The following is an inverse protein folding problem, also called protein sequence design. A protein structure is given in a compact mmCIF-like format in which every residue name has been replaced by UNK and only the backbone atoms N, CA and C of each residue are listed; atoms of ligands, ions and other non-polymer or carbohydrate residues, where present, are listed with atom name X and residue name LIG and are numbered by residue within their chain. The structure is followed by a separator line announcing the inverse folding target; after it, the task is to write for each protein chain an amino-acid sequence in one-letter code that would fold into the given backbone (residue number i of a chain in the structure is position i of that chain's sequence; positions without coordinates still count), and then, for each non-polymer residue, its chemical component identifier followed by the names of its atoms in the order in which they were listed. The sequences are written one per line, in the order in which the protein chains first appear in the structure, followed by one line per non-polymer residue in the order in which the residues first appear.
data_IF_976264555019
#
_entry.id   IF_976264555019
#
_cell.length_a   1.000
_cell.length_b   1.000
_cell.length_c   1.000
_cell.angle_alpha   90.00
_cell.angle_beta   90.00
_cell.angle_gamma   90.00
#
_symmetry.space_group_name_H-M   'P 1'
#
loop_
_entity.id
_entity.type
_entity.pdbx_description
1 polymer ?
#
# COMPACT_ATOMS: atom_id res chain seq x y z
N UNK A 1 -31.14 -19.34 -13.59
CA UNK A 1 -30.93 -18.52 -15.00
C UNK A 1 -29.30 -18.43 -14.44
N UNK A 2 -28.45 -18.93 -15.36
CA UNK A 2 -27.21 -18.78 -14.87
C UNK A 2 -26.68 -17.44 -15.89
N UNK A 3 -26.36 -16.41 -15.74
CA UNK A 3 -25.56 -15.53 -16.22
C UNK A 3 -24.05 -15.72 -15.80
N UNK A 4 -23.61 -16.30 -17.23
CA UNK A 4 -22.48 -16.87 -17.48
C UNK A 4 -21.36 -15.15 -17.60
N UNK A 5 -20.27 -14.87 -16.78
CA UNK A 5 -19.41 -14.25 -16.82
C UNK A 5 -18.64 -14.04 -18.35
N UNK A 6 -19.34 -13.09 -18.98
CA UNK A 6 -18.31 -12.82 -20.46
C UNK A 6 -17.06 -12.90 -20.51
N UNK A 7 -16.39 -12.71 -19.51
CA UNK A 7 -14.61 -12.71 -19.45
C UNK A 7 -14.13 -13.09 -19.01
N UNK A 8 -13.23 -13.60 -19.79
CA UNK A 8 -12.15 -15.07 -19.61
C UNK A 8 -10.59 -14.07 -19.49
N UNK A 9 -10.01 -14.44 -18.34
CA UNK A 9 -8.45 -13.72 -17.98
C UNK A 9 -7.48 -14.70 -18.69
N UNK A 10 -7.16 -14.23 -19.98
CA UNK A 10 -5.86 -15.03 -20.77
C UNK A 10 -4.77 -14.43 -20.13
N UNK A 11 -3.55 -15.50 -19.77
CA UNK A 11 -2.44 -15.26 -19.40
C UNK A 11 -2.12 -13.80 -19.71
N UNK A 12 -2.33 -12.93 -20.97
CA UNK A 12 -1.53 -11.85 -21.37
C UNK A 12 -2.77 -10.81 -20.45
N UNK A 13 -4.01 -11.16 -20.55
CA UNK A 13 -5.17 -10.03 -19.68
C UNK A 13 -4.42 -9.94 -18.07
N UNK A 14 -3.92 -11.12 -17.96
CA UNK A 14 -3.73 -10.86 -16.41
C UNK A 14 -2.43 -10.34 -16.23
N UNK A 15 -1.20 -10.25 -16.95
CA UNK A 15 -0.05 -9.81 -17.03
C UNK A 15 -0.55 -8.39 -17.11
N UNK A 16 -0.97 -7.50 -17.96
CA UNK A 16 -1.32 -6.57 -18.56
C UNK A 16 -1.96 -5.83 -17.32
N UNK A 17 -3.24 -6.60 -16.83
CA UNK A 17 -3.90 -6.11 -15.50
C UNK A 17 -3.21 -5.75 -13.81
N UNK A 18 -1.90 -6.79 -14.03
CA UNK A 18 -0.92 -6.92 -12.81
C UNK A 18 0.11 -5.71 -13.37
N UNK A 19 0.06 -5.46 -14.49
CA UNK A 19 1.39 -4.36 -15.06
C UNK A 19 0.63 -3.16 -14.60
N UNK A 20 -0.70 -2.80 -15.12
CA UNK A 20 -1.14 -1.95 -15.00
C UNK A 20 -1.50 -1.45 -13.28
N UNK A 21 -1.69 -2.17 -12.67
CA UNK A 21 -2.17 -2.11 -10.99
C UNK A 21 -0.40 -1.65 -10.31
N UNK A 22 0.75 -2.48 -10.86
CA UNK A 22 1.84 -2.27 -10.12
C UNK A 22 2.39 -0.65 -10.70
N UNK A 23 1.78 -0.34 -11.50
CA UNK A 23 2.15 1.07 -12.26
C UNK A 23 0.91 2.47 -11.50
N UNK A 24 -0.09 2.10 -10.90
CA UNK A 24 -0.82 3.12 -10.27
C UNK A 24 -1.06 2.79 -8.72
N UNK A 25 -0.82 3.87 -8.19
CA UNK A 25 -0.98 4.16 -6.58
C UNK A 25 -2.36 4.71 -5.83
N UNK A 26 -1.84 4.37 -4.33
CA UNK A 26 -3.01 5.12 -3.61
C UNK A 26 -4.73 4.23 -3.93
N UNK A 27 -5.36 4.89 -4.29
CA UNK A 27 -6.92 5.08 -4.66
C UNK A 27 -7.34 4.59 -5.73
N UNK A 28 -6.28 5.38 -7.05
CA UNK A 28 -6.69 4.94 -8.23
C UNK A 28 -6.39 3.09 -8.41
N UNK A 29 -5.28 3.18 -7.89
CA UNK A 29 -4.93 1.62 -8.15
C UNK A 29 -6.10 0.52 -7.44
N UNK A 30 -6.75 0.95 -6.23
CA UNK A 30 -7.75 0.32 -5.87
C UNK A 30 -9.46 0.52 -6.60
N UNK A 31 -9.60 1.57 -7.14
CA UNK A 31 -10.45 2.00 -8.07
C UNK A 31 -10.29 1.25 -9.25
N UNK A 32 -8.97 1.09 -9.78
CA UNK A 32 -9.21 0.37 -11.24
C UNK A 32 -9.17 -0.79 -10.67
N UNK A 33 -8.79 -1.99 -9.53
CA UNK A 33 -8.91 -3.21 -9.34
C UNK A 33 -10.33 -3.81 -8.95
N UNK A 34 -11.08 -2.62 -8.65
CA UNK A 34 -12.91 -2.69 -8.41
C UNK A 34 -13.42 -2.95 -9.57
N UNK A 35 -12.91 -1.74 -10.66
CA UNK A 35 -13.53 -1.88 -11.90
C UNK A 35 -13.69 -2.86 -12.47
N UNK A 36 -12.34 -3.56 -12.52
CA UNK A 36 -12.23 -5.03 -13.23
C UNK A 36 -12.79 -6.37 -12.64
N UNK A 37 -12.99 -6.16 -10.97
CA UNK A 37 -13.79 -6.92 -10.27
C UNK A 37 -15.48 -6.87 -10.67
N UNK A 38 -15.92 -5.32 -10.80
CA UNK A 38 -17.44 -5.48 -11.62
C UNK A 38 -17.52 -5.70 -13.02
N UNK A 39 -17.28 -5.69 -13.81
CA UNK A 39 -16.66 -6.29 -14.82
C UNK A 39 -16.97 -7.53 -15.37
N UNK A 40 -15.94 -8.44 -14.51
CA UNK A 40 -16.04 -10.19 -13.86
C UNK A 40 -17.85 -10.43 -13.48
N UNK A 41 -18.09 -9.73 -13.16
CA UNK A 41 -19.45 -10.25 -12.59
C UNK A 41 -19.35 -10.89 -11.01
N UNK A 42 -20.40 -11.46 -10.80
CA UNK A 42 -20.48 -12.74 -9.26
C UNK A 42 -19.76 -13.23 -9.53
N UNK A 43 -18.79 -13.09 -8.45
CA UNK A 43 -17.31 -14.34 -8.06
C UNK A 43 -16.26 -13.80 -8.28
N UNK A 44 -16.44 -12.53 -9.11
CA UNK A 44 -15.34 -11.87 -9.47
C UNK A 44 -14.10 -11.62 -8.40
N UNK A 45 -14.72 -11.31 -7.54
CA UNK A 45 -13.43 -11.32 -6.42
C UNK A 45 -12.63 -12.55 -6.12
N UNK A 46 -13.01 -13.48 -6.32
CA UNK A 46 -12.63 -15.09 -5.85
C UNK A 46 -11.76 -15.44 -7.05
N UNK A 47 -12.16 -14.72 -8.14
CA UNK A 47 -11.13 -15.23 -9.42
C UNK A 47 -10.09 -14.55 -9.63
N UNK A 48 -10.07 -13.25 -9.10
CA UNK A 48 -9.01 -12.39 -9.23
C UNK A 48 -8.15 -12.53 -8.28
N UNK A 49 -8.52 -12.99 -6.54
CA UNK A 49 -7.84 -13.83 -5.68
C UNK A 49 -6.84 -14.63 -6.29
N UNK A 50 -7.57 -15.47 -6.84
CA UNK A 50 -7.26 -16.81 -7.12
C UNK A 50 -5.78 -16.55 -8.03
N UNK A 51 -6.37 -15.89 -9.43
CA UNK A 51 -5.89 -15.78 -10.89
C UNK A 51 -4.57 -14.72 -10.81
N UNK A 52 -4.72 -13.66 -10.32
CA UNK A 52 -4.05 -12.24 -10.33
C UNK A 52 -3.65 -11.95 -8.82
N UNK A 53 -3.29 -12.70 -7.64
CA UNK A 53 -3.07 -12.23 -6.09
C UNK A 53 -3.60 -11.20 -5.62
N UNK A 54 -4.86 -10.48 -6.11
CA UNK A 54 -5.09 -9.52 -5.89
C UNK A 54 -5.91 -9.90 -4.42
N UNK A 55 -5.46 -8.60 -3.22
CA UNK A 55 -6.32 -8.64 -2.06
C UNK A 55 -7.68 -8.55 -2.19
N UNK A 56 -8.63 -9.03 -1.44
CA UNK A 56 -10.20 -8.65 -1.50
C UNK A 56 -10.43 -7.47 -0.70
N UNK A 57 -9.91 -7.28 0.01
CA UNK A 57 -10.11 -5.93 1.39
C UNK A 57 -9.57 -4.69 0.49
N UNK A 58 -8.60 -4.89 -0.09
CA UNK A 58 -8.65 -3.81 -1.20
C UNK A 58 -9.54 -3.50 -2.11
N UNK A 59 -10.11 -4.57 -2.94
CA UNK A 59 -10.69 -4.57 -3.52
C UNK A 59 -12.06 -3.82 -3.24
N UNK A 60 -12.68 -4.32 -1.95
CA UNK A 60 -13.75 -3.66 -1.57
C UNK A 60 -13.54 -2.41 -0.93
N UNK A 61 -12.90 -2.00 -0.35
CA UNK A 61 -12.09 -0.33 -0.53
C UNK A 61 -12.47 0.17 -1.89
N UNK A 62 -12.24 0.18 -2.75
CA UNK A 62 -11.90 0.33 -4.21
C UNK A 62 -13.44 0.61 -4.22
N UNK A 63 -14.08 -0.54 -4.52
CA UNK A 63 -15.29 -0.33 -4.58
C UNK A 63 -16.52 0.35 -3.97
N UNK A 64 -16.41 0.78 -2.46
CA UNK A 64 -16.69 1.84 -1.49
C UNK A 64 -16.32 2.95 -2.24
N UNK A 65 -15.18 3.04 -2.59
CA UNK A 65 -14.17 4.36 -3.65
C UNK A 65 -14.84 5.10 -4.51
N UNK A 66 -15.91 3.90 -5.60
CA UNK A 66 -16.00 4.25 -6.43
C UNK A 66 -17.62 4.34 -6.20
N UNK A 67 -18.36 3.62 -5.62
CA UNK A 67 -19.48 4.00 -5.01
C UNK A 67 -19.82 5.36 -4.53
N UNK A 68 -18.78 5.96 -3.84
CA UNK A 68 -19.24 7.26 -3.30
C UNK A 68 -18.52 8.31 -4.01
N UNK A 69 -17.80 7.61 -5.28
CA UNK A 69 -17.27 8.35 -6.12
C UNK A 69 -16.22 9.55 -5.43
N UNK A 70 -15.16 9.27 -4.48
CA UNK A 70 -14.65 9.83 -3.76
C UNK A 70 -13.49 9.35 -3.28
N UNK A 71 -12.19 9.85 -3.47
CA UNK A 71 -11.17 8.36 -2.66
C UNK A 71 -11.14 8.56 -1.19
N UNK A 72 -10.83 7.58 -0.72
CA UNK A 72 -10.48 7.37 0.94
C UNK A 72 -8.83 8.01 0.42
N UNK A 73 -8.94 9.39 1.10
CA UNK A 73 -8.09 9.66 1.66
C UNK A 73 -7.11 8.64 3.43
N UNK A 74 -6.06 8.72 2.72
CA UNK A 74 -5.15 8.06 3.69
C UNK A 74 -5.08 9.11 5.19
N UNK A 75 -5.28 8.75 6.23
CA UNK A 75 -5.69 9.93 7.30
C UNK A 75 -4.30 10.08 8.14
N UNK A 76 -2.93 10.27 7.19
CA UNK A 76 -1.69 10.07 7.98
C UNK A 76 -1.44 10.89 8.51
N UNK A 77 -2.24 12.38 8.38
CA UNK A 77 -2.09 13.65 8.74
C UNK A 77 -3.12 13.74 9.59
N UNK A 78 -4.18 13.52 10.03
CA UNK A 78 -4.86 12.81 10.80
C UNK A 78 -4.60 11.92 11.78
N UNK A 79 -3.60 11.52 11.65
CA UNK A 79 -3.51 10.52 12.85
C UNK A 79 -2.55 10.96 13.91
N UNK A 80 -2.96 10.95 15.17
CA UNK A 80 -2.52 11.71 16.55
C UNK A 80 -0.71 11.19 16.40
N UNK A 81 -0.48 10.24 15.96
CA UNK A 81 1.20 9.94 15.98
C UNK A 81 1.84 10.21 14.88
N UNK A 82 1.78 11.60 15.17
CA UNK A 82 3.24 12.44 14.98
C UNK A 82 4.54 11.63 14.54
N UNK A 83 5.14 11.97 13.82
CA UNK A 83 7.05 11.71 13.69
C UNK A 83 7.45 11.97 14.63
N UNK A 84 8.42 10.77 14.99
CA UNK A 84 9.14 11.38 16.51
C UNK A 84 9.85 12.12 16.42
N UNK A 85 10.61 12.87 15.16
CA UNK A 85 11.30 14.21 14.98
C UNK A 85 10.58 14.95 15.44
N UNK A 86 9.26 15.08 15.14
CA UNK A 86 8.09 16.33 15.68
C UNK A 86 8.28 16.00 17.37
N UNK A 87 7.68 15.03 17.96
CA UNK A 87 8.76 14.55 19.26
C UNK A 87 9.94 15.26 20.14
N UNK A 88 10.71 14.96 19.13
CA UNK A 88 11.97 15.02 19.57
C UNK A 88 12.77 16.03 18.37
N UNK A 89 13.04 17.31 18.30
CA UNK A 89 13.48 18.36 17.29
C UNK A 89 15.00 17.81 16.86
N UNK A 90 15.62 17.68 18.08
CA UNK A 90 17.31 17.48 18.19
C UNK A 90 17.13 16.18 18.23
N UNK A 91 16.35 14.98 17.58
CA UNK A 91 16.89 13.43 18.06
C UNK A 91 18.31 13.03 16.78
N UNK A 92 18.40 13.75 16.09
CA UNK A 92 19.31 13.64 15.18
C UNK A 92 20.80 13.48 15.47
N UNK A 93 20.83 14.79 16.33
CA UNK A 93 21.52 15.72 17.27
C UNK A 93 22.54 14.82 18.47
N UNK A 94 21.33 14.45 18.50
CA UNK A 94 21.11 13.64 20.17
C UNK A 94 22.24 12.43 19.79
N UNK A 95 21.21 11.76 19.03
CA UNK A 95 21.97 10.40 18.19
C UNK A 95 23.39 10.66 17.97
N UNK A 96 23.90 11.66 17.23
CA UNK A 96 25.29 11.53 16.88
C UNK A 96 26.10 11.91 18.00
N UNK A 97 25.33 13.13 19.00
CA UNK A 97 26.58 13.53 19.99
C UNK A 97 26.72 12.05 20.90
N UNK A 98 25.82 10.88 21.43
CA UNK A 98 25.96 9.56 22.10
C UNK A 98 26.65 9.07 21.07
N UNK A 99 27.05 8.93 19.73
CA UNK A 99 27.49 8.05 19.45
C UNK A 99 29.27 8.81 19.05
N UNK A 100 29.49 9.94 19.11
CA UNK A 100 30.59 10.46 19.54
C UNK A 100 31.38 10.61 20.82
N UNK A 101 30.48 10.03 21.36
CA UNK A 101 30.94 10.54 22.85
C UNK A 101 31.63 8.57 23.24
N UNK A 102 30.39 7.95 22.47
CA UNK A 102 31.21 6.12 22.73
C UNK A 102 32.46 6.19 21.99
N UNK A 103 32.83 6.34 20.90
CA UNK A 103 33.68 6.40 19.79
C UNK A 103 35.42 7.04 20.58
N UNK A 104 35.09 8.64 21.23
CA UNK A 104 35.59 9.06 22.27
C UNK A 104 36.45 8.73 23.15
N UNK A 105 35.47 7.74 23.81
CA UNK A 105 35.53 7.04 25.13
C UNK A 105 36.53 5.36 25.35
N UNK A 106 36.22 5.05 23.68
CA UNK A 106 36.61 4.04 23.09
C UNK A 106 38.30 4.07 22.72
N UNK A 107 38.50 5.37 21.77
CA UNK A 107 39.82 5.80 21.84
C UNK A 107 40.81 5.96 22.94
N UNK A 108 40.04 6.77 24.17
CA UNK A 108 40.73 7.17 25.33
C UNK A 108 41.02 5.94 25.77
N UNK A 109 40.06 4.88 26.31
CA UNK A 109 40.53 3.55 26.62
C UNK A 109 41.59 2.33 26.45
N UNK A 110 41.70 2.64 24.29
CA UNK A 110 42.87 2.49 24.00
C UNK A 110 44.33 2.76 23.91
N UNK A 111 44.26 4.23 24.50
CA UNK A 111 45.82 4.83 24.19
C UNK A 111 46.04 4.81 25.53
N UNK A 112 45.62 3.95 26.74
CA UNK A 112 46.13 3.85 27.93
C UNK A 112 46.61 2.47 28.10
#
# INVERSE_FOLDING_TARGET
MSLKSVIQLTENLKSLYIKTAKKLKGSDRRQFMAEVVKGLGIGGQTLVERELGWNRRTIRKGMQELESGKPFIDGFERSGHKRVETKLPNLLEDIKSLYQFCMKMRQTASNL
#
